data_IF_382385636632
#
_entry.id   IF_382385636632
#
_cell.length_a   1.000
_cell.length_b   1.000
_cell.length_c   1.000
_cell.angle_alpha   90.00
_cell.angle_beta   90.00
_cell.angle_gamma   90.00
#
_symmetry.space_group_name_H-M   'P 1'
#
loop_
_entity.id
_entity.type
_entity.pdbx_description
1 polymer ?
#
# COMPACT_ATOMS: atom_id res chain seq x y z
N UNK A 1 -8.39 43.20 15.31
CA UNK A 1 -8.74 43.20 16.76
C UNK A 1 -8.48 41.60 17.27
N UNK A 2 -7.54 41.74 18.03
CA UNK A 2 -7.54 40.15 19.22
C UNK A 2 -8.44 39.28 19.45
N UNK A 3 -8.55 38.03 19.02
CA UNK A 3 -9.12 36.78 20.12
C UNK A 3 -7.65 36.27 20.52
N UNK A 4 -7.41 35.82 21.79
CA UNK A 4 -6.55 35.14 22.36
C UNK A 4 -7.07 33.77 22.52
N UNK A 5 -6.24 32.73 22.38
CA UNK A 5 -6.19 31.42 22.63
C UNK A 5 -5.16 30.98 24.24
N UNK A 6 -6.07 30.86 24.66
CA UNK A 6 -5.98 30.43 26.11
C UNK A 6 -5.28 29.23 26.39
N UNK A 7 -4.24 28.57 27.48
CA UNK A 7 -3.94 28.09 27.60
C UNK A 7 -4.23 26.57 28.47
N UNK A 8 -3.71 25.80 28.10
CA UNK A 8 -3.71 24.38 28.95
C UNK A 8 -2.52 23.86 29.18
N UNK A 9 -1.40 23.89 30.34
CA UNK A 9 -0.34 23.01 30.32
C UNK A 9 -0.43 22.05 31.47
N UNK A 10 0.45 20.75 31.52
CA UNK A 10 0.64 20.02 32.55
C UNK A 10 0.09 18.35 32.02
N UNK A 11 1.08 17.21 32.56
CA UNK A 11 2.28 16.87 33.25
C UNK A 11 3.03 15.70 32.40
N UNK A 12 4.48 16.29 32.10
CA UNK A 12 5.30 15.98 33.52
C UNK A 12 5.53 14.31 34.05
N UNK A 13 6.04 13.48 33.03
CA UNK A 13 6.15 11.98 33.72
C UNK A 13 7.61 11.27 32.79
N UNK A 14 8.95 11.57 33.42
CA UNK A 14 10.18 10.69 33.33
C UNK A 14 10.12 9.63 33.83
N UNK A 15 10.61 8.75 33.42
CA UNK A 15 10.95 7.21 34.11
C UNK A 15 11.84 6.81 33.94
N UNK A 16 13.13 7.41 34.76
CA UNK A 16 14.51 6.65 35.02
C UNK A 16 14.36 4.98 35.09
N UNK A 17 14.97 4.63 34.61
CA UNK A 17 15.14 2.80 34.85
C UNK A 17 16.88 2.92 35.26
N UNK A 18 17.28 3.07 36.08
CA UNK A 18 18.79 2.43 36.40
C UNK A 18 18.28 1.07 36.53
N UNK A 19 19.69 0.34 36.06
CA UNK A 19 20.37 -0.92 36.36
C UNK A 19 21.33 -1.33 36.35
N UNK A 20 22.58 -1.55 36.72
CA UNK A 20 23.52 -1.92 37.36
C UNK A 20 24.18 -2.93 36.89
N UNK A 21 25.62 -2.20 36.99
CA UNK A 21 26.74 -3.33 36.46
C UNK A 21 27.10 -4.28 37.89
N UNK A 22 27.43 -5.51 37.73
CA UNK A 22 27.96 -6.78 38.37
C UNK A 22 29.77 -7.13 38.20
N UNK A 23 30.53 -6.11 38.70
CA UNK A 23 31.84 -6.84 38.29
C UNK A 23 32.06 -7.00 39.47
N UNK A 24 32.41 -9.02 39.20
CA UNK A 24 33.63 -9.54 39.82
C UNK A 24 34.89 -9.91 40.11
N UNK A 25 35.96 -9.51 40.93
CA UNK A 25 36.98 -9.44 41.03
C UNK A 25 37.38 -11.34 41.66
N UNK A 26 37.85 -11.49 40.91
CA UNK A 26 38.61 -12.99 41.18
C UNK A 26 39.85 -13.48 41.43
N UNK A 27 40.24 -12.68 42.86
CA UNK A 27 41.79 -12.78 43.03
C UNK A 27 42.29 -14.16 43.67
N UNK A 28 43.59 -14.89 43.83
CA UNK A 28 44.32 -15.94 44.30
C UNK A 28 44.95 -17.02 43.65
N UNK A 29 46.46 -17.25 43.68
CA UNK A 29 46.66 -18.41 43.47
C UNK A 29 48.49 -18.12 43.50
N UNK A 30 48.88 -17.76 44.81
CA UNK A 30 50.63 -17.80 44.65
C UNK A 30 51.22 -18.87 45.50
N UNK A 31 51.75 -19.66 43.72
CA UNK A 31 52.35 -20.91 44.36
C UNK A 31 54.22 -20.71 43.55
N UNK A 32 54.85 -20.61 44.93
CA UNK A 32 56.12 -20.97 44.15
C UNK A 32 56.74 -22.37 43.74
N UNK A 33 56.84 -22.35 42.67
CA UNK A 33 57.52 -23.60 42.35
C UNK A 33 58.80 -23.86 41.60
N UNK A 34 59.93 -24.72 41.63
CA UNK A 34 61.26 -24.40 41.12
C UNK A 34 61.29 -24.44 39.55
N UNK A 35 62.11 -23.62 39.66
CA UNK A 35 62.82 -23.38 37.76
C UNK A 35 63.24 -24.15 37.34
N UNK A 36 62.44 -25.17 36.44
CA UNK A 36 62.77 -26.09 35.20
C UNK A 36 62.66 -25.20 33.97
N UNK A 37 64.04 -25.11 33.62
CA UNK A 37 64.47 -25.00 32.33
C UNK A 37 64.00 -25.78 31.23
N UNK A 38 62.39 -25.44 30.14
CA UNK A 38 62.14 -25.92 29.79
C UNK A 38 62.72 -26.17 28.13
N UNK A 39 63.22 -26.69 27.18
CA UNK A 39 63.72 -26.83 26.32
C UNK A 39 63.20 -25.74 25.04
N UNK A 40 63.97 -24.54 24.42
CA UNK A 40 63.43 -23.58 23.49
C UNK A 40 62.56 -24.28 22.23
N UNK A 41 61.20 -24.71 22.18
CA UNK A 41 60.49 -25.11 21.12
C UNK A 41 60.94 -24.63 19.96
N UNK A 42 61.12 -26.20 18.97
CA UNK A 42 61.76 -25.34 17.29
C UNK A 42 60.60 -24.52 16.85
N UNK A 43 60.90 -23.28 16.31
CA UNK A 43 60.41 -22.15 15.48
C UNK A 43 59.31 -22.94 14.53
N UNK A 44 58.22 -23.72 15.11
CA UNK A 44 57.13 -23.92 14.36
C UNK A 44 56.94 -22.46 12.89
N UNK A 45 56.87 -22.99 11.96
CA UNK A 45 56.22 -22.01 10.70
C UNK A 45 54.91 -21.90 11.13
N UNK A 46 54.98 -20.32 11.61
CA UNK A 46 53.64 -19.75 11.82
C UNK A 46 52.28 -19.98 10.88
N UNK A 47 51.29 -21.10 11.33
CA UNK A 47 50.30 -21.49 10.42
C UNK A 47 50.07 -20.42 9.53
N UNK A 48 49.87 -20.76 8.34
CA UNK A 48 49.35 -19.74 7.24
C UNK A 48 48.01 -19.62 7.39
N UNK A 49 47.81 -18.26 6.89
CA UNK A 49 46.55 -17.80 7.39
C UNK A 49 45.43 -18.54 6.42
N UNK A 50 44.40 -18.72 7.39
CA UNK A 50 43.27 -19.87 6.12
C UNK A 50 42.68 -18.35 5.41
N UNK A 51 42.44 -18.76 4.25
CA UNK A 51 42.23 -17.73 3.60
C UNK A 51 40.98 -16.96 3.61
N UNK A 52 40.53 -15.59 3.74
CA UNK A 52 39.68 -15.14 4.24
C UNK A 52 38.41 -15.87 4.08
N UNK A 53 37.27 -16.05 3.99
CA UNK A 53 36.26 -16.37 3.29
C UNK A 53 35.54 -15.47 2.10
N UNK A 54 35.31 -16.09 0.78
CA UNK A 54 34.79 -15.36 0.08
C UNK A 54 33.58 -15.12 -0.15
N UNK A 55 33.33 -13.28 0.29
CA UNK A 55 31.70 -13.06 0.74
C UNK A 55 31.21 -13.52 -0.06
N UNK A 56 29.89 -14.13 0.23
CA UNK A 56 28.74 -14.94 -0.64
C UNK A 56 28.05 -13.91 -1.49
N UNK A 57 27.49 -14.11 -2.70
CA UNK A 57 26.97 -13.58 -3.64
C UNK A 57 25.85 -12.37 -3.72
N UNK A 58 25.32 -11.25 -3.75
CA UNK A 58 24.46 -10.92 -3.05
C UNK A 58 23.48 -10.77 -3.53
N UNK A 59 22.43 -11.08 -2.81
CA UNK A 59 21.26 -11.60 -3.76
C UNK A 59 20.95 -10.65 -4.85
N UNK A 60 19.85 -10.91 -5.72
CA UNK A 60 19.57 -10.06 -6.53
C UNK A 60 18.60 -8.97 -6.43
N UNK A 61 18.44 -8.13 -6.92
CA UNK A 61 17.76 -6.64 -6.68
C UNK A 61 16.28 -7.50 -7.06
N UNK A 62 15.06 -6.34 -6.24
CA UNK A 62 13.83 -6.68 -6.80
C UNK A 62 13.61 -5.79 -7.71
N UNK A 63 13.32 -5.52 -8.63
CA UNK A 63 12.96 -4.31 -9.58
C UNK A 63 11.33 -4.55 -9.45
N UNK A 64 11.21 -3.38 -9.58
CA UNK A 64 9.35 -2.77 -9.74
C UNK A 64 9.68 -1.53 -10.57
N UNK A 65 8.56 -1.81 -11.64
CA UNK A 65 8.43 -0.93 -12.52
C UNK A 65 7.31 0.18 -11.96
N UNK A 66 6.90 1.24 -12.20
CA UNK A 66 5.47 2.16 -11.98
C UNK A 66 5.03 2.75 -13.24
N UNK A 67 3.53 1.85 -13.48
CA UNK A 67 2.61 2.26 -14.48
C UNK A 67 1.89 3.29 -13.69
N UNK A 68 1.20 4.47 -14.70
CA UNK A 68 0.11 5.02 -14.97
C UNK A 68 -0.10 6.77 -14.55
N UNK A 69 -0.62 7.60 -14.14
CA UNK A 69 -0.48 8.52 -13.95
C UNK A 69 0.30 9.50 -13.05
N UNK A 70 -0.17 10.66 -12.75
CA UNK A 70 0.57 11.64 -11.83
C UNK A 70 0.59 10.84 -10.08
N UNK A 71 -0.08 9.43 -9.58
CA UNK A 71 0.50 9.26 -8.33
C UNK A 71 1.55 8.61 -8.21
N UNK A 72 2.06 7.10 -9.43
CA UNK A 72 3.03 6.60 -9.95
C UNK A 72 4.40 7.54 -9.93
N UNK A 73 3.88 8.48 -10.66
CA UNK A 73 5.01 9.73 -11.10
C UNK A 73 5.53 10.25 -9.64
N UNK A 74 4.77 10.58 -9.00
CA UNK A 74 5.28 11.35 -7.55
C UNK A 74 5.70 10.40 -6.62
N UNK A 75 5.09 9.24 -6.75
CA UNK A 75 5.64 8.44 -5.62
C UNK A 75 7.34 8.16 -5.17
N UNK A 76 7.85 8.49 -6.54
CA UNK A 76 9.72 8.37 -6.73
C UNK A 76 10.19 9.78 -6.75
N UNK A 77 9.43 10.33 -7.05
CA UNK A 77 9.86 12.02 -7.30
C UNK A 77 9.26 13.43 -6.14
N UNK A 78 8.18 12.85 -5.19
CA UNK A 78 8.36 13.79 -4.45
C UNK A 78 8.38 13.66 -2.98
N UNK A 79 8.57 14.80 -2.04
CA UNK A 79 9.06 14.26 -0.77
C UNK A 79 10.29 14.04 -0.07
N UNK A 80 10.58 14.37 1.09
CA UNK A 80 11.58 13.89 1.26
C UNK A 80 11.47 12.34 1.80
N UNK A 81 10.71 11.95 2.72
CA UNK A 81 10.85 10.48 3.32
C UNK A 81 11.35 10.55 4.55
N UNK A 82 12.14 9.11 4.67
CA UNK A 82 12.89 8.66 5.30
C UNK A 82 14.55 8.76 4.71
N UNK A 83 15.54 8.12 5.35
CA UNK A 83 16.90 9.23 4.92
C UNK A 83 16.89 7.91 3.67
N UNK A 84 18.18 8.72 2.73
CA UNK A 84 18.46 8.00 1.44
C UNK A 84 18.98 6.96 1.84
N UNK A 85 18.80 5.39 1.39
CA UNK A 85 19.59 4.85 1.28
C UNK A 85 20.06 3.72 -0.08
N UNK A 86 21.22 3.94 -0.06
CA UNK A 86 21.95 3.32 -1.59
C UNK A 86 21.66 2.24 -2.07
N UNK A 87 21.41 1.21 -1.15
CA UNK A 87 20.70 -0.02 -1.38
C UNK A 87 19.25 0.23 -2.76
N UNK A 88 18.78 1.48 -2.13
CA UNK A 88 17.01 1.91 -2.90
C UNK A 88 17.58 2.42 -4.33
N UNK A 89 17.37 2.19 -5.31
CA UNK A 89 17.57 3.43 -6.46
C UNK A 89 15.87 3.19 -7.08
N UNK A 90 16.43 4.45 -8.51
CA UNK A 90 15.45 4.55 -9.50
C UNK A 90 16.29 4.99 -10.39
N UNK A 91 15.35 4.41 -11.48
CA UNK A 91 16.00 4.95 -13.00
C UNK A 91 14.57 5.19 -13.91
N UNK A 92 14.77 6.86 -14.85
CA UNK A 92 14.10 6.25 -15.77
C UNK A 92 13.68 6.15 -16.76
N UNK A 93 15.29 5.57 -17.44
CA UNK A 93 15.37 4.67 -18.62
C UNK A 93 15.91 3.81 -18.89
N UNK A 94 16.12 2.63 -17.29
CA UNK A 94 16.35 1.49 -17.09
C UNK A 94 18.04 0.95 -17.08
N UNK A 95 18.56 1.71 -17.61
CA UNK A 95 20.41 1.70 -18.29
C UNK A 95 20.73 2.64 -16.12
N UNK A 96 20.52 3.49 -16.10
CA UNK A 96 21.42 4.37 -15.11
C UNK A 96 20.31 4.30 -14.04
N UNK A 97 20.58 3.32 -12.77
CA UNK A 97 20.37 3.54 -11.57
C UNK A 97 20.94 4.22 -10.39
N UNK A 98 20.25 5.30 -9.84
CA UNK A 98 21.11 6.28 -8.27
C UNK A 98 20.19 6.14 -7.76
N UNK A 99 20.79 6.54 -6.28
CA UNK A 99 19.84 5.68 -4.97
C UNK A 99 18.63 7.49 -5.31
N UNK A 100 17.86 6.92 -4.51
CA UNK A 100 16.42 7.20 -4.29
C UNK A 100 16.74 8.85 -3.07
N UNK A 101 17.07 9.76 -4.12
CA UNK A 101 16.89 11.01 -2.99
C UNK A 101 15.73 11.58 -2.74
N UNK A 102 14.28 11.59 -3.62
CA UNK A 102 13.39 12.21 -3.36
C UNK A 102 12.27 10.77 -3.57
N UNK A 103 10.96 11.03 -2.96
CA UNK A 103 10.05 9.92 -3.35
C UNK A 103 9.56 8.73 -2.44
N UNK A 104 8.84 9.80 -1.42
CA UNK A 104 8.58 9.43 0.19
C UNK A 104 7.72 8.00 -0.03
N UNK A 105 7.12 7.90 -0.83
CA UNK A 105 6.83 6.55 -1.02
C UNK A 105 8.02 5.13 -1.38
N UNK A 106 8.61 5.85 -2.23
CA UNK A 106 9.33 4.26 -2.98
C UNK A 106 10.71 4.41 -1.50
N UNK A 107 11.21 5.33 -1.35
CA UNK A 107 11.86 5.34 -0.25
C UNK A 107 11.64 4.25 1.01
N UNK A 108 9.84 4.06 1.49
CA UNK A 108 9.83 3.87 2.35
C UNK A 108 9.32 2.03 2.04
N UNK A 109 8.49 2.12 0.90
CA UNK A 109 8.28 1.04 0.63
C UNK A 109 9.95 -0.27 0.00
N UNK A 110 10.84 0.66 -0.48
CA UNK A 110 12.29 0.49 -0.49
C UNK A 110 12.93 -0.27 0.68
N UNK A 111 12.99 0.82 1.52
CA UNK A 111 13.53 0.65 2.75
C UNK A 111 12.86 -0.73 3.65
N UNK A 112 11.26 -1.26 3.77
CA UNK A 112 10.93 -2.09 4.05
C UNK A 112 11.36 -3.38 3.12
N UNK A 113 11.09 -3.61 2.15
CA UNK A 113 11.80 -4.40 1.12
C UNK A 113 12.97 -5.18 1.67
N UNK A 114 13.78 -4.08 1.44
CA UNK A 114 15.37 -3.86 1.66
C UNK A 114 16.00 -5.19 3.26
N UNK A 115 15.24 -4.10 3.94
CA UNK A 115 15.61 -4.71 5.18
C UNK A 115 14.92 -6.17 5.84
N UNK A 116 13.99 -6.25 4.55
CA UNK A 116 12.90 -7.69 5.65
C UNK A 116 13.42 -8.81 3.92
N UNK A 117 14.34 -8.67 3.38
CA UNK A 117 14.52 -9.68 2.22
C UNK A 117 15.66 -9.65 1.88
N UNK A 118 16.82 -8.65 2.53
CA UNK A 118 17.80 -8.82 2.27
C UNK A 118 18.65 -8.05 0.75
N UNK A 119 17.62 -7.88 -0.05
CA UNK A 119 17.41 -7.63 -1.14
C UNK A 119 17.84 -6.23 -1.89
N UNK A 120 18.81 -5.56 -2.80
CA UNK A 120 18.62 -4.17 -3.03
C UNK A 120 16.96 -3.81 -3.57
N UNK A 121 16.46 -2.39 -3.89
CA UNK A 121 15.55 -2.48 -4.69
C UNK A 121 15.58 -1.53 -6.09
N UNK A 122 15.25 -1.81 -7.03
CA UNK A 122 15.42 -0.94 -8.32
C UNK A 122 14.30 -0.79 -8.92
N UNK A 123 13.73 0.77 -8.73
CA UNK A 123 12.59 1.16 -9.43
C UNK A 123 12.86 1.95 -10.78
N UNK A 124 11.70 1.66 -11.49
CA UNK A 124 11.78 2.01 -12.58
C UNK A 124 10.56 2.72 -12.88
N UNK A 125 10.98 4.28 -13.30
CA UNK A 125 10.11 5.52 -13.00
C UNK A 125 9.04 5.32 -14.63
N UNK A 126 7.83 4.93 -14.54
CA UNK A 126 7.37 5.21 -15.55
C UNK A 126 5.53 5.97 -15.72
N UNK A 127 5.33 6.27 -14.01
CA UNK A 127 4.10 7.43 -14.04
C UNK A 127 4.55 8.85 -14.89
N UNK A 128 3.36 9.17 -15.41
CA UNK A 128 3.07 10.34 -16.16
C UNK A 128 1.85 11.26 -15.90
N UNK A 129 2.48 12.73 -14.89
CA UNK A 129 0.37 12.97 -14.50
C UNK A 129 0.09 13.53 -16.15
N UNK A 130 -1.54 13.52 -15.45
CA UNK A 130 -2.45 14.16 -16.18
C UNK A 130 -3.09 12.64 -16.98
N UNK A 131 -2.49 11.88 -16.93
CA UNK A 131 -3.06 10.71 -18.17
C UNK A 131 -3.95 10.02 -17.95
N UNK A 132 -4.88 9.45 -18.96
CA UNK A 132 -5.58 8.50 -18.68
C UNK A 132 -5.60 6.94 -18.49
N UNK A 133 -6.67 5.54 -18.17
CA UNK A 133 -6.27 4.30 -18.47
C UNK A 133 -6.92 4.23 -19.59
N UNK A 134 -7.51 4.79 -20.40
CA UNK A 134 -8.21 5.55 -22.27
C UNK A 134 -6.78 5.52 -22.66
N UNK A 135 -5.71 6.23 -22.22
CA UNK A 135 -4.40 6.51 -22.78
C UNK A 135 -3.39 5.37 -22.57
N UNK A 136 -3.09 5.18 -21.59
CA UNK A 136 -2.36 3.95 -21.14
C UNK A 136 -2.59 2.49 -21.46
N UNK A 137 -3.87 2.28 -22.47
CA UNK A 137 -4.82 0.95 -22.45
C UNK A 137 -4.81 1.50 -24.03
N UNK A 138 -4.62 1.81 -24.82
CA UNK A 138 -4.64 2.28 -26.07
C UNK A 138 -3.69 1.31 -26.72
N UNK A 139 -3.80 1.13 -28.09
CA UNK A 139 -2.53 -0.28 -29.25
C UNK A 139 -1.37 0.21 -29.16
N UNK A 140 -0.93 2.03 -29.40
CA UNK A 140 0.15 2.38 -29.68
C UNK A 140 0.40 3.63 -28.75
N UNK A 141 -0.12 3.15 -27.36
CA UNK A 141 -0.20 4.24 -25.80
C UNK A 141 1.62 4.58 -26.05
N UNK A 142 2.21 5.63 -26.14
CA UNK A 142 3.13 6.82 -26.21
C UNK A 142 4.11 6.25 -24.49
N UNK A 143 2.97 6.59 -23.62
CA UNK A 143 3.01 6.19 -22.21
C UNK A 143 3.34 5.01 -21.71
N UNK A 144 2.86 3.92 -22.60
CA UNK A 144 3.16 2.38 -22.11
C UNK A 144 4.40 1.92 -22.39
N UNK A 145 4.50 2.56 -24.28
CA UNK A 145 5.95 2.41 -25.08
C UNK A 145 7.45 2.74 -24.48
N UNK A 146 7.32 4.05 -23.66
CA UNK A 146 8.17 4.44 -22.98
C UNK A 146 8.60 3.90 -21.55
N UNK A 147 7.61 3.33 -21.13
CA UNK A 147 7.75 2.26 -19.68
C UNK A 147 8.38 1.05 -20.04
N UNK A 148 7.92 0.28 -21.27
CA UNK A 148 8.23 -1.17 -22.03
C UNK A 148 9.37 -0.98 -22.20
N UNK A 149 10.13 0.45 -22.59
CA UNK A 149 11.60 -0.02 -23.25
C UNK A 149 12.29 0.19 -22.05
N UNK A 150 12.10 1.17 -21.05
CA UNK A 150 12.78 1.00 -19.52
C UNK A 150 13.26 -0.07 -19.05
N UNK A 151 11.93 -1.14 -18.75
CA UNK A 151 11.84 -2.28 -18.52
C UNK A 151 12.60 -3.11 -19.18
N UNK A 152 12.41 -3.17 -20.52
CA UNK A 152 13.50 -3.59 -21.39
C UNK A 152 15.21 -3.82 -21.27
N UNK A 153 15.52 -2.45 -21.44
CA UNK A 153 17.15 -1.72 -20.35
C UNK A 153 17.28 -2.22 -19.00
N UNK A 154 16.22 -2.32 -18.23
CA UNK A 154 16.87 -2.64 -16.54
C UNK A 154 16.76 -4.73 -16.47
N UNK A 155 16.73 -5.16 -18.19
CA UNK A 155 16.66 -6.23 -18.19
C UNK A 155 15.72 -7.04 -17.34
N UNK A 156 14.63 -6.55 -17.50
CA UNK A 156 12.76 -6.65 -16.96
C UNK A 156 12.71 -6.24 -15.78
N UNK A 157 11.41 -6.33 -15.52
CA UNK A 157 10.82 -6.49 -13.73
C UNK A 157 10.41 -7.40 -13.43
N UNK A 158 10.29 -7.77 -11.54
CA UNK A 158 10.11 -8.56 -11.05
C UNK A 158 8.59 -8.25 -10.86
N UNK A 159 8.17 -7.15 -10.39
CA UNK A 159 6.74 -6.79 -10.38
C UNK A 159 6.25 -5.02 -11.12
N UNK A 160 4.85 -5.08 -10.99
CA UNK A 160 4.74 -3.47 -12.14
C UNK A 160 3.69 -2.91 -10.94
N UNK A 161 3.91 -2.04 -10.21
CA UNK A 161 2.78 -1.11 -9.47
C UNK A 161 1.75 -0.42 -10.78
N UNK A 162 0.39 -0.76 -11.18
CA UNK A 162 -0.47 -0.11 -12.09
C UNK A 162 -1.45 0.94 -11.03
N UNK A 163 -1.42 2.05 -11.08
CA UNK A 163 -2.17 3.02 -10.76
C UNK A 163 -2.49 4.19 -11.84
N UNK A 164 -4.01 4.01 -12.30
CA UNK A 164 -4.46 4.74 -13.59
C UNK A 164 -6.17 4.54 -13.22
N UNK A 165 -6.56 5.64 -14.14
CA UNK A 165 -8.33 5.62 -13.82
C UNK A 165 -8.78 6.57 -13.11
N UNK A 166 -8.08 7.47 -12.09
CA UNK A 166 -8.95 8.36 -11.46
C UNK A 166 -9.40 9.55 -12.52
N UNK A 167 -8.47 9.74 -13.22
CA UNK A 167 -8.75 11.37 -14.73
C UNK A 167 -9.82 10.04 -16.05
N UNK A 168 -10.28 9.22 -15.93
CA UNK A 168 -10.87 8.70 -16.45
C UNK A 168 -12.20 8.57 -15.86
N UNK A 169 -12.38 8.79 -14.33
CA UNK A 169 -13.79 9.50 -13.83
C UNK A 169 -14.01 10.65 -13.76
N UNK A 170 -12.59 11.31 -13.61
CA UNK A 170 -12.50 12.64 -13.48
C UNK A 170 -13.14 13.65 -14.44
N UNK A 171 -12.70 13.00 -15.77
CA UNK A 171 -13.30 13.27 -17.31
C UNK A 171 -14.37 12.90 -17.43
N UNK A 172 -15.49 12.12 -16.99
CA UNK A 172 -16.21 11.64 -16.87
C UNK A 172 -16.47 10.61 -18.38
N UNK A 173 -15.19 9.50 -18.24
CA UNK A 173 -15.32 8.82 -19.53
C UNK A 173 -15.47 7.48 -19.03
N UNK A 174 -15.56 7.18 -17.72
CA UNK A 174 -15.42 6.07 -17.50
C UNK A 174 -17.85 5.33 -17.29
N UNK A 175 -17.78 4.50 -18.62
CA UNK A 175 -19.17 4.16 -18.75
C UNK A 175 -19.58 3.03 -17.92
N UNK A 176 -18.79 1.99 -17.73
CA UNK A 176 -19.44 0.56 -16.88
C UNK A 176 -18.20 0.23 -16.38
N UNK A 177 -18.23 -0.55 -15.63
CA UNK A 177 -17.36 -1.53 -14.58
C UNK A 177 -16.22 -2.57 -15.57
N UNK A 178 -17.13 -3.08 -16.17
CA UNK A 178 -16.50 -3.92 -17.11
C UNK A 178 -15.94 -3.52 -18.42
N UNK A 179 -16.02 -2.22 -18.71
CA UNK A 179 -16.07 -1.42 -20.04
C UNK A 179 -14.16 -1.07 -19.22
N UNK A 180 -13.64 -0.29 -18.10
CA UNK A 180 -12.46 -0.13 -16.99
C UNK A 180 -12.05 -1.35 -17.08
N UNK A 181 -12.64 -2.47 -16.30
CA UNK A 181 -11.78 -4.32 -16.03
C UNK A 181 -11.46 -4.27 -17.22
N UNK A 182 -12.01 -4.98 -18.51
CA UNK A 182 -11.07 -4.99 -20.03
C UNK A 182 -10.24 -4.04 -20.03
N UNK A 183 -10.01 -2.79 -19.84
CA UNK A 183 -8.81 -1.84 -20.37
C UNK A 183 -8.18 -1.95 -19.45
N UNK A 184 -8.11 -2.18 -17.99
CA UNK A 184 -7.31 -2.89 -17.13
C UNK A 184 -6.77 -4.06 -17.14
N UNK A 185 -7.16 -5.02 -18.01
CA UNK A 185 -7.12 -6.30 -18.35
C UNK A 185 -6.35 -6.27 -19.69
N UNK A 186 -6.43 -5.41 -20.34
CA UNK A 186 -4.91 -4.83 -21.65
C UNK A 186 -3.86 -4.53 -21.51
N UNK A 187 -4.31 -3.59 -20.60
CA UNK A 187 -2.95 -2.43 -20.26
C UNK A 187 -1.92 -4.02 -19.66
N UNK A 188 -2.71 -4.65 -18.16
CA UNK A 188 -1.48 -5.41 -17.84
C UNK A 188 -1.01 -6.71 -18.86
N UNK A 189 -1.71 -7.29 -19.67
CA UNK A 189 -1.35 -7.93 -20.77
C UNK A 189 -0.30 -7.30 -21.52
N UNK A 190 -0.81 -6.41 -21.76
CA UNK A 190 0.02 -5.34 -23.09
C UNK A 190 1.73 -4.61 -22.39
N UNK A 191 1.49 -4.80 -20.72
CA UNK A 191 2.93 -4.42 -20.21
C UNK A 191 3.83 -5.60 -19.97
N UNK A 192 2.76 -6.99 -19.78
CA UNK A 192 3.75 -7.69 -19.73
C UNK A 192 4.72 -8.30 -20.93
N UNK A 193 3.43 -8.65 -22.05
CA UNK A 193 3.82 -8.85 -23.28
C UNK A 193 5.11 -8.11 -24.16
N UNK A 194 4.82 -6.72 -24.25
CA UNK A 194 5.51 -5.94 -24.80
C UNK A 194 7.01 -5.56 -24.07
N UNK A 195 6.99 -5.81 -22.84
CA UNK A 195 7.94 -5.49 -21.98
C UNK A 195 9.06 -7.26 -21.86
N UNK A 196 8.29 -8.11 -22.35
CA UNK A 196 8.55 -9.89 -22.25
C UNK A 196 9.10 -9.99 -20.96
N UNK A 197 7.91 -9.67 -19.67
CA UNK A 197 7.85 -10.14 -18.51
C UNK A 197 6.77 -10.68 -17.98
N UNK A 198 6.36 -12.17 -18.29
CA UNK A 198 4.99 -12.65 -18.56
C UNK A 198 4.51 -12.86 -17.17
N UNK A 199 5.63 -13.19 -16.22
CA UNK A 199 5.03 -13.21 -15.18
C UNK A 199 5.37 -12.65 -13.94
N UNK A 200 5.47 -11.28 -14.37
CA UNK A 200 5.64 -10.13 -13.36
C UNK A 200 4.43 -10.24 -12.34
N UNK A 201 4.70 -9.86 -11.18
CA UNK A 201 3.49 -9.47 -10.30
C UNK A 201 3.86 -8.18 -10.65
N UNK A 202 1.59 -8.03 -10.75
CA UNK A 202 0.95 -6.71 -11.04
C UNK A 202 0.37 -6.35 -9.31
N UNK A 203 0.60 -5.38 -9.35
CA UNK A 203 0.08 -4.55 -7.96
C UNK A 203 -0.94 -3.57 -8.47
N UNK A 204 -2.22 -3.64 -8.29
CA UNK A 204 -2.93 -2.39 -8.34
C UNK A 204 -2.86 -1.39 -7.03
N UNK A 205 -2.76 -0.07 -7.73
CA UNK A 205 -2.53 0.71 -6.11
C UNK A 205 -4.36 1.70 -6.87
N UNK A 206 -5.05 1.47 -5.67
CA UNK A 206 -6.77 1.89 -6.26
C UNK A 206 -6.55 3.69 -6.19
N UNK A 207 -7.53 3.69 -6.90
CA UNK A 207 -7.65 4.91 -7.60
C UNK A 207 -8.23 6.05 -6.16
N UNK A 208 -7.24 6.76 -6.06
CA UNK A 208 -7.79 8.50 -5.35
C UNK A 208 -8.74 8.96 -5.47
N UNK A 209 -9.11 9.45 -3.98
CA UNK A 209 -10.55 9.92 -4.10
C UNK A 209 -10.49 11.39 -4.96
N UNK A 210 -12.46 11.48 -5.63
CA UNK A 210 -11.97 12.95 -6.17
C UNK A 210 -12.68 14.00 -5.20
N UNK A 211 -12.03 14.58 -4.03
CA UNK A 211 -12.41 15.36 -3.02
C UNK A 211 -12.81 16.88 -3.73
N UNK A 212 -14.29 16.96 -3.93
CA UNK A 212 -14.82 18.09 -4.19
C UNK A 212 -15.61 17.73 -5.62
N UNK A 213 -15.35 16.54 -5.98
CA UNK A 213 -15.96 15.87 -7.93
C UNK A 213 -17.68 16.50 -7.52
N UNK A 214 -18.06 15.98 -8.64
CA UNK A 214 -19.55 16.17 -8.86
C UNK A 214 -20.09 14.63 -8.33
N UNK A 215 -21.16 14.71 -8.47
CA UNK A 215 -22.15 13.29 -8.19
C UNK A 215 -21.21 12.22 -9.18
N UNK A 216 -21.47 12.76 -10.45
CA UNK A 216 -21.50 11.89 -11.44
C UNK A 216 -20.01 11.49 -11.71
N UNK A 217 -19.21 12.48 -11.02
CA UNK A 217 -17.56 11.84 -11.12
C UNK A 217 -17.01 11.01 -9.89
N UNK A 218 -17.87 10.93 -8.45
CA UNK A 218 -17.96 9.73 -8.17
C UNK A 218 -18.27 8.50 -8.30
N UNK A 219 -19.76 8.48 -9.05
CA UNK A 219 -20.09 7.50 -9.66
C UNK A 219 -19.70 6.79 -10.58
N UNK A 220 -18.58 7.05 -11.29
CA UNK A 220 -17.77 6.72 -11.85
C UNK A 220 -16.03 6.27 -11.87
N UNK A 221 -15.95 6.81 -10.33
CA UNK A 221 -14.97 6.64 -9.47
C UNK A 221 -15.27 5.47 -8.63
N UNK A 222 -16.06 5.19 -8.56
CA UNK A 222 -17.07 3.82 -7.68
C UNK A 222 -17.02 2.96 -8.80
N UNK A 223 -17.38 3.41 -10.20
CA UNK A 223 -17.24 2.17 -11.50
C UNK A 223 -15.49 1.78 -11.63
N UNK A 224 -14.92 2.50 -11.45
CA UNK A 224 -13.11 2.51 -11.81
C UNK A 224 -12.75 1.38 -10.87
N UNK A 225 -12.91 1.72 -9.15
CA UNK A 225 -12.34 1.51 -8.16
C UNK A 225 -13.13 -0.05 -8.06
N UNK A 226 -14.48 -0.68 -8.13
CA UNK A 226 -14.78 -1.34 -8.76
C UNK A 226 -14.37 -2.63 -9.90
N UNK A 227 -14.16 -1.95 -10.71
CA UNK A 227 -12.92 -2.65 -11.55
C UNK A 227 -11.61 -2.95 -11.16
N UNK A 228 -10.93 -2.21 -10.70
CA UNK A 228 -9.50 -2.50 -9.84
C UNK A 228 -9.89 -3.55 -9.32
N UNK A 229 -10.90 -3.91 -8.19
CA UNK A 229 -10.94 -4.45 -7.46
C UNK A 229 -11.43 -6.37 -8.64
N UNK A 230 -12.05 -6.09 -9.65
CA UNK A 230 -12.52 -7.51 -10.35
C UNK A 230 -11.26 -8.04 -11.07
N UNK A 231 -10.94 -6.61 -11.42
CA UNK A 231 -9.30 -7.50 -11.94
C UNK A 231 -8.45 -8.39 -11.26
N UNK A 232 -8.26 -7.59 -9.88
CA UNK A 232 -7.17 -8.39 -8.97
C UNK A 232 -8.11 -9.77 -8.80
N UNK A 233 -9.73 -9.89 -8.56
CA UNK A 233 -10.06 -11.45 -8.95
C UNK A 233 -9.80 -12.36 -9.92
N UNK A 234 -9.54 -11.89 -11.17
CA UNK A 234 -9.47 -12.50 -12.24
C UNK A 234 -8.39 -12.92 -12.83
N UNK A 235 -7.36 -11.50 -12.77
CA UNK A 235 -6.19 -11.92 -13.56
C UNK A 235 -5.09 -12.74 -12.50
N UNK A 236 -4.45 -14.06 -13.24
CA UNK A 236 -2.96 -14.13 -12.74
C UNK A 236 -2.20 -13.29 -12.23
N UNK A 237 -1.69 -13.44 -11.14
CA UNK A 237 -0.14 -12.92 -10.96
C UNK A 237 -0.62 -11.39 -11.08
N UNK A 238 -1.89 -11.57 -10.30
CA UNK A 238 -2.24 -9.71 -9.65
C UNK A 238 -2.78 -9.14 -8.64
N UNK A 239 -2.52 -8.53 -7.91
CA UNK A 239 -2.81 -8.39 -6.40
C UNK A 239 -3.17 -6.97 -6.23
N UNK A 240 -4.45 -6.71 -5.16
CA UNK A 240 -4.54 -5.61 -4.43
C UNK A 240 -3.14 -4.56 -4.17
N UNK A 241 -2.01 -3.74 -4.41
CA UNK A 241 -1.47 -3.41 -4.07
C UNK A 241 -1.40 -2.57 -2.37
N UNK A 242 -2.63 -2.09 -2.88
CA UNK A 242 -2.80 -0.67 -1.22
C UNK A 242 -4.34 0.24 -2.12
N UNK A 243 -4.77 0.66 -0.78
CA UNK A 243 -5.36 1.74 -0.70
C UNK A 243 -5.33 2.75 -0.77
N UNK A 244 -5.88 3.73 -1.40
CA UNK A 244 -5.53 5.29 -1.04
C UNK A 244 -6.47 6.37 -1.21
N UNK A 245 -8.12 6.29 -0.85
CA UNK A 245 -9.23 6.76 -0.65
C UNK A 245 -8.93 7.65 0.56
N UNK A 246 -8.88 6.51 1.42
CA UNK A 246 -9.00 6.83 3.12
C UNK A 246 -7.64 7.86 3.18
N UNK A 247 -6.34 8.41 2.19
CA UNK A 247 -5.53 9.20 2.72
C UNK A 247 -5.89 10.75 2.51
N UNK A 248 -5.17 11.49 3.15
CA UNK A 248 -5.02 12.82 2.79
C UNK A 248 -4.55 13.47 2.08
N UNK A 249 -5.05 14.26 1.21
CA UNK A 249 -4.17 14.89 0.10
C UNK A 249 -4.06 16.61 -0.45
N UNK A 250 -2.96 16.73 -0.78
CA UNK A 250 -2.30 18.44 -0.89
C UNK A 250 -2.94 19.27 -1.00
N UNK A 251 -3.48 18.76 -2.56
CA UNK A 251 -4.06 19.72 -3.21
C UNK A 251 -5.56 19.58 -3.94
N UNK A 252 -5.83 18.18 -2.86
CA UNK A 252 -7.04 17.38 -3.37
C UNK A 252 -7.27 16.51 -4.31
N UNK A 253 -5.65 16.47 -4.87
CA UNK A 253 -5.92 15.03 -5.82
C UNK A 253 -4.96 14.32 -5.36
N UNK A 254 -3.53 14.41 -4.92
CA UNK A 254 -2.00 14.63 -4.49
C UNK A 254 -2.22 14.35 -3.63
N UNK A 255 -1.10 12.90 -2.59
CA UNK A 255 -1.34 12.38 -1.40
C UNK A 255 -0.12 12.74 -0.72
N UNK A 256 -0.39 13.72 0.08
CA UNK A 256 0.53 14.01 1.46
C UNK A 256 2.06 13.58 1.32
N UNK A 257 3.01 14.06 2.08
CA UNK A 257 4.33 12.90 2.27
C UNK A 257 3.94 12.09 3.62
N UNK A 258 3.05 12.32 4.18
CA UNK A 258 2.47 11.64 5.30
C UNK A 258 1.20 9.98 4.57
N UNK A 259 0.72 10.33 3.54
CA UNK A 259 -0.25 9.56 3.08
C UNK A 259 1.23 8.85 2.37
N UNK A 260 1.75 9.08 1.43
CA UNK A 260 2.91 8.70 0.99
C UNK A 260 3.41 7.74 1.82
N UNK A 261 3.82 7.48 2.59
CA UNK A 261 4.40 6.91 3.61
C UNK A 261 3.73 6.08 4.09
N UNK A 262 2.39 5.69 4.36
CA UNK A 262 1.24 5.12 4.33
C UNK A 262 1.32 4.21 3.66
N UNK A 263 1.05 4.68 2.23
CA UNK A 263 0.95 3.85 0.70
C UNK A 263 2.00 2.93 0.61
N UNK A 264 3.33 3.26 0.94
CA UNK A 264 4.93 3.26 0.52
C UNK A 264 4.44 1.65 1.47
N UNK A 265 4.01 1.90 2.64
CA UNK A 265 4.14 1.24 3.64
C UNK A 265 3.92 0.06 3.32
N UNK A 266 2.01 -0.07 3.39
CA UNK A 266 1.63 -0.52 2.64
C UNK A 266 1.70 -1.73 1.60
N UNK A 267 1.82 -0.98 0.37
CA UNK A 267 2.74 -1.44 -0.94
C UNK A 267 3.77 -2.39 -0.36
N UNK A 268 4.45 -2.19 0.16
CA UNK A 268 6.07 -2.76 0.54
C UNK A 268 5.56 -4.02 1.54
N UNK A 269 4.49 -3.96 2.32
CA UNK A 269 4.34 -5.14 2.90
C UNK A 269 3.55 -6.03 1.83
N UNK A 270 2.60 -5.48 0.86
CA UNK A 270 2.40 -6.54 0.08
C UNK A 270 3.21 -7.28 -0.99
N UNK A 271 4.67 -6.17 -1.12
CA UNK A 271 5.50 -7.13 -2.03
C UNK A 271 6.35 -8.07 -1.36
N UNK A 272 6.75 -7.72 0.12
CA UNK A 272 7.04 -8.77 0.81
C UNK A 272 6.31 -9.79 0.92
N UNK A 273 5.10 -9.92 1.09
CA UNK A 273 4.02 -11.05 1.46
C UNK A 273 3.87 -11.89 -0.27
N UNK A 274 4.05 -11.43 -1.23
CA UNK A 274 4.52 -12.05 -2.78
C UNK A 274 5.88 -12.65 -2.38
N UNK A 275 6.97 -11.96 -2.47
CA UNK A 275 8.24 -12.36 -1.89
C UNK A 275 8.33 -13.51 -1.02
N UNK A 276 7.68 -13.90 0.03
CA UNK A 276 7.48 -14.93 0.85
C UNK A 276 6.42 -16.09 0.76
N UNK A 277 5.90 -15.93 -0.72
CA UNK A 277 4.67 -17.15 -0.89
C UNK A 277 3.70 -16.77 0.16
N UNK A 278 3.32 -15.51 0.68
CA UNK A 278 2.16 -15.55 1.26
C UNK A 278 1.23 -15.09 0.84
N UNK A 279 -0.33 -15.51 1.70
CA UNK A 279 -1.53 -14.55 1.39
C UNK A 279 -1.52 -13.19 0.61
N UNK A 280 -2.08 -12.84 0.21
CA UNK A 280 -2.06 -11.40 0.07
C UNK A 280 -2.72 -10.80 1.03
N UNK A 281 -2.48 -9.43 1.78
CA UNK A 281 -2.93 -9.07 2.79
C UNK A 281 -4.03 -7.52 2.20
N UNK A 282 -5.19 -8.17 2.65
CA UNK A 282 -6.38 -7.29 2.15
C UNK A 282 -7.14 -6.54 3.08
N UNK A 283 -7.84 -5.36 2.49
CA UNK A 283 -8.87 -4.89 4.01
C UNK A 283 -9.57 -5.40 4.27
N UNK A 284 -10.52 -5.23 4.93
CA UNK A 284 -12.09 -5.94 4.98
C UNK A 284 -12.59 -6.06 4.15
N UNK A 285 -13.12 -7.40 3.77
CA UNK A 285 -14.60 -7.53 2.58
C UNK A 285 -15.71 -7.95 3.21
N UNK A 286 -16.83 -6.42 2.68
CA UNK A 286 -18.07 -6.88 2.94
C UNK A 286 -18.48 -8.32 2.29
N UNK A 287 -19.16 -9.42 3.16
CA UNK A 287 -19.48 -10.62 3.08
C UNK A 287 -20.66 -10.98 2.83
N UNK A 288 -21.41 -10.17 3.60
CA UNK A 288 -22.78 -10.57 3.88
C UNK A 288 -23.53 -8.94 4.17
N UNK A 289 -24.87 -9.21 3.82
CA UNK A 289 -25.70 -7.86 4.74
C UNK A 289 -26.81 -8.39 5.27
N UNK A 290 -27.43 -8.37 6.40
CA UNK A 290 -28.71 -8.69 6.88
C UNK A 290 -29.64 -7.39 7.41
N UNK A 291 -30.22 -7.19 6.72
CA UNK A 291 -31.95 -6.85 7.14
C UNK A 291 -32.40 -6.98 8.60
N UNK A 292 -31.82 -6.08 9.41
CA UNK A 292 -32.58 -6.40 10.81
C UNK A 292 -33.50 -5.88 11.09
N UNK A 293 -34.34 -4.71 10.31
CA UNK A 293 -35.74 -4.23 10.25
C UNK A 293 -35.60 -3.25 9.12
N UNK A 294 -36.18 -2.31 9.61
CA UNK A 294 -36.54 -0.94 8.65
C UNK A 294 -36.12 -0.16 8.41
N UNK A 295 -35.01 -0.23 9.53
CA UNK A 295 -33.94 1.08 9.65
C UNK A 295 -32.50 0.68 10.16
N UNK A 296 -32.37 -0.55 9.89
CA UNK A 296 -31.14 -1.21 10.47
C UNK A 296 -30.85 -2.15 9.78
N UNK A 297 -29.51 -2.57 9.60
CA UNK A 297 -28.77 -3.38 8.27
C UNK A 297 -27.25 -3.44 8.93
N UNK A 298 -27.14 -4.64 9.30
CA UNK A 298 -25.13 -5.58 9.70
C UNK A 298 -25.08 -6.16 8.84
N UNK A 299 -23.77 -5.73 8.55
CA UNK A 299 -22.71 -5.30 7.73
C UNK A 299 -21.77 -6.33 8.09
N UNK A 300 -21.43 -7.74 7.58
CA UNK A 300 -21.01 -8.98 8.18
C UNK A 300 -19.41 -8.61 6.86
N UNK A 301 -18.24 -8.93 8.00
CA UNK A 301 -17.29 -8.46 7.52
C UNK A 301 -16.07 -9.31 7.20
N UNK A 302 -15.11 -10.35 6.30
CA UNK A 302 -14.09 -11.22 6.33
C UNK A 302 -12.76 -10.07 6.43
N UNK A 303 -12.18 -10.84 7.34
CA UNK A 303 -10.90 -10.05 7.81
C UNK A 303 -9.80 -10.94 6.99
N UNK A 304 -8.96 -10.51 6.58
CA UNK A 304 -7.61 -11.40 5.69
C UNK A 304 -6.52 -10.86 6.68
N UNK A 305 -6.38 -10.05 7.05
CA UNK A 305 -5.34 -9.40 8.47
C UNK A 305 -5.94 -8.84 9.28
N UNK A 306 -5.52 -8.66 10.82
CA UNK A 306 -6.30 -8.25 11.95
C UNK A 306 -6.75 -8.94 12.03
N UNK A 307 -7.56 -8.80 14.17
CA UNK A 307 -8.52 -9.64 14.71
C UNK A 307 -9.91 -8.87 14.59
N UNK A 308 -9.72 -7.22 14.40
CA UNK A 308 -10.75 -6.79 14.58
C UNK A 308 -11.15 -5.56 13.84
N UNK A 309 -11.91 -4.46 13.43
CA UNK A 309 -12.05 -3.25 12.61
C UNK A 309 -11.91 -2.01 13.79
N UNK A 310 -12.01 -0.98 13.22
CA UNK A 310 -11.73 0.55 13.62
C UNK A 310 -12.12 1.24 12.42
N UNK A 311 -13.19 2.67 12.78
CA UNK A 311 -13.11 2.96 13.80
C UNK A 311 -14.38 2.43 14.74
N UNK A 312 -14.64 2.44 15.95
CA UNK A 312 -15.68 1.85 16.80
C UNK A 312 -17.13 2.72 16.42
N UNK A 313 -17.31 3.70 15.97
CA UNK A 313 -18.34 4.58 15.96
C UNK A 313 -17.85 5.83 14.74
N UNK A 314 -18.56 6.11 13.71
CA UNK A 314 -18.54 7.70 13.30
C UNK A 314 -18.21 6.58 12.24
N UNK A 315 -18.38 5.70 11.56
CA UNK A 315 -17.35 4.95 10.72
C UNK A 315 -18.23 5.65 9.22
N UNK A 316 -17.07 6.09 8.04
CA UNK A 316 -17.46 6.69 7.09
C UNK A 316 -17.63 5.69 5.87
N UNK A 317 -18.32 6.40 4.39
CA UNK A 317 -17.83 5.73 3.33
C UNK A 317 -18.87 4.83 3.20
N UNK A 318 -19.79 4.57 3.85
CA UNK A 318 -21.23 3.57 4.08
C UNK A 318 -22.22 4.45 2.56
N UNK A 319 -23.07 3.53 1.93
CA UNK A 319 -24.40 4.50 1.69
C UNK A 319 -25.45 3.33 0.57
N UNK A 320 -26.45 3.73 1.06
CA UNK A 320 -27.75 2.71 0.91
C UNK A 320 -28.15 3.60 -0.39
N UNK A 321 -28.79 2.93 -1.64
CA UNK A 321 -29.34 3.81 -2.53
C UNK A 321 -30.54 2.24 -3.10
N UNK A 322 -31.96 3.46 -3.08
CA UNK A 322 -32.56 3.02 -3.72
C UNK A 322 -33.09 2.45 -4.96
N UNK A 323 -33.15 1.53 -5.70
CA UNK A 323 -32.49 0.47 -6.63
C UNK A 323 -34.09 1.21 -8.06
N UNK A 324 -35.76 1.94 -7.31
CA UNK A 324 -36.55 2.27 -8.38
C UNK A 324 -36.20 3.71 -9.02
N UNK A 325 -35.26 4.44 -7.96
CA UNK A 325 -35.09 5.93 -8.41
C UNK A 325 -33.76 6.41 -8.55
N UNK A 326 -32.76 5.31 -7.82
CA UNK A 326 -31.72 6.32 -7.15
C UNK A 326 -31.58 6.96 -6.06
N UNK A 327 -32.30 7.24 -5.03
CA UNK A 327 -32.28 8.05 -3.86
C UNK A 327 -31.76 7.41 -2.82
N UNK A 328 -30.60 8.41 -2.55
CA UNK A 328 -29.49 7.65 -1.36
C UNK A 328 -30.92 7.45 0.07
N UNK A 329 -30.62 6.37 0.62
CA UNK A 329 -31.40 6.70 1.95
C UNK A 329 -29.82 7.10 2.76
N UNK A 330 -30.51 8.25 4.10
CA UNK A 330 -29.81 9.19 4.92
C UNK A 330 -29.21 7.88 5.72
N UNK A 331 -28.15 7.67 5.79
CA UNK A 331 -27.50 6.82 7.07
C UNK A 331 -27.16 8.05 8.31
N UNK A 332 -27.81 7.39 9.76
CA UNK A 332 -28.03 8.07 10.89
C UNK A 332 -26.54 7.54 11.44
N UNK A 333 -26.07 6.13 11.43
CA UNK A 333 -24.81 6.09 12.41
C UNK A 333 -24.37 4.72 11.77
N UNK A 334 -22.73 4.34 11.78
CA UNK A 334 -22.44 3.32 11.57
C UNK A 334 -21.44 2.62 12.38
N UNK A 335 -22.21 1.68 13.12
CA UNK A 335 -21.07 1.52 14.76
C UNK A 335 -20.78 -0.28 14.53
N UNK A 336 -19.45 -0.32 14.88
CA UNK A 336 -19.05 -1.36 15.30
C UNK A 336 -19.93 -2.45 16.31
N UNK A 337 -20.63 -3.21 15.99
CA UNK A 337 -20.96 -4.67 16.93
C UNK A 337 -20.36 -5.47 17.66
N UNK A 338 -18.89 -5.96 16.90
CA UNK A 338 -18.04 -7.01 17.15
C UNK A 338 -16.93 -6.38 16.30
N UNK A 339 -16.23 -7.43 16.10
CA UNK A 339 -14.82 -7.78 15.71
C UNK A 339 -14.97 -7.53 13.81
N UNK A 340 -15.98 -7.96 13.60
CA UNK A 340 -16.76 -8.18 12.08
C UNK A 340 -17.90 -7.62 11.71
N UNK A 341 -18.28 -7.12 12.43
CA UNK A 341 -19.71 -6.34 12.64
C UNK A 341 -19.72 -5.05 12.52
N UNK A 342 -20.09 -3.66 11.71
CA UNK A 342 -20.87 -3.14 11.62
C UNK A 342 -22.46 -3.04 11.48
N UNK A 343 -22.96 -2.49 12.53
CA UNK A 343 -24.59 -2.17 11.94
C UNK A 343 -24.33 -0.26 11.66
N UNK A 344 -25.34 -0.55 10.39
CA UNK A 344 -25.61 0.65 9.83
C UNK A 344 -27.27 0.93 10.45
N UNK A 345 -27.59 2.06 10.84
CA UNK A 345 -29.00 2.58 11.47
C UNK A 345 -29.08 3.77 10.28
N UNK A 346 -30.31 2.98 9.42
CA UNK A 346 -30.92 4.85 8.39
C UNK A 346 -32.13 4.87 8.52
N UNK A 347 -32.38 5.87 7.45
CA UNK A 347 -34.34 5.66 7.27
C UNK A 347 -34.69 5.00 6.65
N UNK A 348 -36.41 4.83 6.80
CA UNK A 348 -36.82 3.35 6.97
C UNK A 348 -36.88 3.06 5.08
N UNK A 349 -36.51 1.94 5.26
CA UNK A 349 -36.22 1.76 3.79
C UNK A 349 -38.10 1.50 2.90
N UNK A 350 -38.94 1.43 3.86
CA UNK A 350 -40.28 1.17 3.09
C UNK A 350 -40.33 -0.36 2.75
N UNK A 351 -40.78 -0.29 1.38
CA UNK A 351 -41.04 -1.46 0.61
C UNK A 351 -39.94 -1.22 -0.49
N UNK A 352 -39.13 -0.63 -0.17
CA UNK A 352 -38.07 -0.36 -1.84
C UNK A 352 -37.09 -1.09 -1.48
N UNK A 353 -36.58 -2.04 -2.45
CA UNK A 353 -35.19 -2.37 -3.28
C UNK A 353 -34.30 -1.50 -2.69
N UNK A 354 -32.92 -2.14 -1.95
CA UNK A 354 -31.97 -1.03 -1.70
C UNK A 354 -30.92 -2.01 -2.48
N UNK A 355 -29.17 -1.11 -2.61
CA UNK A 355 -28.19 -1.65 -2.78
C UNK A 355 -27.43 -1.01 -1.67
N UNK A 356 -26.60 -1.53 -1.16
CA UNK A 356 -25.55 -1.08 -0.08
C UNK A 356 -24.12 -1.21 -0.94
N UNK A 357 -23.48 -0.03 -0.44
CA UNK A 357 -22.36 0.05 -1.17
C UNK A 357 -20.84 0.54 -0.03
N UNK A 358 -19.95 0.77 -0.23
CA UNK A 358 -18.94 1.05 0.69
C UNK A 358 -17.84 1.93 -0.47
N UNK A 359 -17.10 2.75 0.07
CA UNK A 359 -16.37 3.25 -0.78
C UNK A 359 -15.94 3.74 -2.21
N UNK A 360 -18.01 4.31 -3.18
CA UNK A 360 -17.75 4.18 -4.16
C UNK A 360 -18.06 5.77 -4.35
N UNK A 361 -18.68 6.17 -3.97
CA UNK A 361 -18.87 7.38 -4.28
C UNK A 361 -18.95 8.97 -2.90
N UNK A 362 -18.49 8.76 -1.92
CA UNK A 362 -18.42 9.02 -0.88
C UNK A 362 -16.97 9.24 -0.62
N UNK A 363 -16.76 10.52 -0.15
CA UNK A 363 -14.82 11.07 0.43
C UNK A 363 -15.27 10.37 1.96
N UNK A 364 -14.20 9.61 1.71
CA UNK A 364 -13.82 8.59 2.76
C UNK A 364 -12.46 9.17 3.96
N UNK A 365 -12.67 9.55 5.13
CA UNK A 365 -11.42 10.24 6.01
C UNK A 365 -10.70 9.44 6.58
N UNK A 366 -9.55 9.90 6.85
CA UNK A 366 -8.38 8.97 7.29
C UNK A 366 -8.59 8.44 8.77
N UNK A 367 -9.59 9.08 9.60
CA UNK A 367 -10.01 8.92 11.01
C UNK A 367 -11.06 8.22 10.82
N UNK A 368 -12.27 8.08 10.18
CA UNK A 368 -13.41 7.40 10.19
C UNK A 368 -13.42 6.49 9.16
N UNK A 369 -12.48 5.93 8.13
CA UNK A 369 -12.56 4.71 7.32
C UNK A 369 -12.77 3.56 8.45
N UNK A 370 -13.23 2.56 7.64
CA UNK A 370 -13.49 1.23 8.09
C UNK A 370 -12.20 0.81 7.43
N UNK A 371 -11.22 -0.07 8.84
CA UNK A 371 -10.30 -0.62 8.65
C UNK A 371 -9.89 -1.66 9.83
N UNK A 372 -9.01 -3.01 9.15
CA UNK A 372 -8.60 -3.43 10.17
C UNK A 372 -7.80 -2.81 11.36
N UNK A 373 -7.70 -3.70 12.47
CA UNK A 373 -6.75 -3.46 13.22
C UNK A 373 -5.39 -3.57 13.21
N UNK A 374 -5.04 -3.92 12.03
CA UNK A 374 -3.58 -4.53 11.58
C UNK A 374 -2.75 -3.51 11.56
N UNK A 375 -1.43 -3.53 11.50
CA UNK A 375 -0.08 -3.16 11.57
C UNK A 375 0.01 -2.07 10.47
N UNK A 376 -0.52 -2.35 9.43
CA UNK A 376 -0.74 -1.58 8.09
C UNK A 376 -2.10 -1.12 8.23
N UNK A 377 -3.64 -0.85 8.90
CA UNK A 377 -4.22 -0.32 8.99
C UNK A 377 -5.17 -0.44 7.43
N UNK A 378 -5.01 -1.59 6.96
CA UNK A 378 -6.07 -1.96 5.40
C UNK A 378 -7.14 -1.61 5.82
N UNK A 379 -7.81 -0.25 4.88
CA UNK A 379 -8.94 0.01 4.60
C UNK A 379 -10.29 -0.95 4.13
N UNK A 380 -11.37 -1.26 4.27
CA UNK A 380 -12.54 -2.20 4.03
C UNK A 380 -12.14 -1.63 2.51
N UNK A 381 -12.71 -2.84 1.16
CA UNK A 381 -12.38 -2.43 0.08
C UNK A 381 -13.47 -2.03 -0.99
N UNK A 382 -14.03 -1.69 -1.72
CA UNK A 382 -14.79 -0.95 -2.36
C UNK A 382 -15.50 -1.87 -2.73
N UNK A 383 -17.28 -1.67 -2.48
CA UNK A 383 -18.10 -2.83 -2.38
C UNK A 383 -19.80 -2.04 -3.35
N UNK A 384 -19.82 -3.67 -3.86
CA UNK A 384 -21.46 -3.00 -4.04
C UNK A 384 -22.27 -4.09 -4.05
N UNK A 385 -23.88 -4.10 -3.36
CA UNK A 385 -24.49 -5.56 -3.13
C UNK A 385 -25.34 -5.45 -4.45
N UNK A 386 -25.99 -6.83 -4.45
CA UNK A 386 -27.34 -6.60 -5.58
C UNK A 386 -28.34 -5.91 -4.71
N UNK A 387 -29.25 -5.46 -5.17
CA UNK A 387 -30.62 -5.50 -4.46
C UNK A 387 -31.01 -6.73 -4.08
N UNK A 388 -30.85 -5.87 -2.31
CA UNK A 388 -31.96 -6.90 -1.19
C UNK A 388 -33.11 -6.10 -1.15
#
# INVERSE_FOLDING_TARGET
MSNEYNRRKFFGGAVCYSGLALLLPGCGGSDSGPITVSPVPPTGSAPTPAPSPTPAPSPPPVTIAFAGSSSPEQYLSLYNGPATNPQITASSDGEVFTPLALGAFGKTAGNLINSNSGRPVRFIRGGIGATTLAQWSSSNSPQRAALVAAIKKAGGADAILVQVGRNDAANLIVSTIEGQATALRFLISALRTEAAVPSAMVFIGSSQDLIGGTTEQHLQLARQRLAEVSVVASVPNVRYGFSTYDLPTSDNIHQTESSQIISGTRFGAQVLAWLKNQPEQRGPIISRITLVDQNRSDIELQLSVGTDITPGSGIDGFQIVATDNLAELNIVSAERLGPTTVRLTHEARGNRQVRFGYALDHDVSDTNCLRSNSINQLPAEPYVSNPL
#
